data_IF_119759332510
#
_entry.id   IF_119759332510
#
_cell.length_a   1.000
_cell.length_b   1.000
_cell.length_c   1.000
_cell.angle_alpha   90.00
_cell.angle_beta   90.00
_cell.angle_gamma   90.00
#
_symmetry.space_group_name_H-M   'P 1'
#
loop_
_entity.id
_entity.type
_entity.pdbx_description
1 polymer ?
#
# COMPACT_ATOMS: atom_id res chain seq x y z
N UNK A 1 -18.40 -6.50 20.91
CA UNK A 1 -17.75 -6.16 19.71
C UNK A 1 -17.94 -7.28 18.82
N UNK A 2 -18.94 -7.41 17.49
CA UNK A 2 -18.82 -8.78 17.18
C UNK A 2 -17.86 -8.04 15.55
N UNK A 3 -17.28 -9.32 15.43
CA UNK A 3 -15.56 -9.22 14.40
C UNK A 3 -16.64 -8.17 12.80
N UNK A 4 -17.66 -7.96 12.43
CA UNK A 4 -18.07 -7.12 11.59
C UNK A 4 -18.19 -5.76 11.90
N UNK A 5 -18.39 -5.61 13.08
CA UNK A 5 -18.55 -4.35 13.68
C UNK A 5 -16.83 -3.92 14.42
N UNK A 6 -15.94 -4.70 14.48
CA UNK A 6 -14.73 -4.48 14.92
C UNK A 6 -13.98 -3.99 13.42
N UNK A 7 -14.10 -4.66 12.08
CA UNK A 7 -13.67 -4.60 11.14
C UNK A 7 -14.05 -3.29 10.18
N UNK A 8 -14.88 -2.41 10.38
CA UNK A 8 -16.12 -1.33 10.52
C UNK A 8 -14.79 -0.34 11.07
N UNK A 9 -14.82 -0.66 12.25
CA UNK A 9 -13.88 0.60 12.76
C UNK A 9 -12.49 0.71 12.33
N UNK A 10 -11.53 -0.52 12.12
CA UNK A 10 -10.52 -0.96 12.03
C UNK A 10 -10.38 -0.30 10.45
N UNK A 11 -11.54 -0.45 8.95
CA UNK A 11 -11.07 0.08 8.40
C UNK A 11 -11.17 2.10 7.52
N UNK A 12 -12.24 2.61 9.45
CA UNK A 12 -12.28 3.72 9.16
C UNK A 12 -10.88 4.21 9.85
N UNK A 13 -10.74 3.84 10.84
CA UNK A 13 -9.41 4.09 11.35
C UNK A 13 -8.29 4.21 10.79
N UNK A 14 -7.95 3.51 9.98
CA UNK A 14 -6.87 3.30 8.71
C UNK A 14 -7.23 4.12 7.61
N UNK A 15 -8.27 4.92 7.30
CA UNK A 15 -8.87 5.72 6.30
C UNK A 15 -9.24 4.70 4.50
N UNK A 16 -10.03 3.26 5.06
CA UNK A 16 -10.12 2.32 4.02
C UNK A 16 -11.99 2.63 3.80
N UNK A 17 -12.37 3.47 5.25
CA UNK A 17 -13.67 3.71 5.11
C UNK A 17 -14.05 5.29 5.63
N UNK A 18 -14.92 5.97 4.14
CA UNK A 18 -14.90 6.94 4.29
C UNK A 18 -15.23 7.66 5.61
N UNK A 19 -15.52 8.59 6.02
CA UNK A 19 -16.28 9.43 6.87
C UNK A 19 -17.58 9.39 6.82
N UNK A 20 -18.54 10.24 5.85
CA UNK A 20 -19.66 9.46 5.58
C UNK A 20 -20.26 8.30 5.79
N UNK A 21 -19.64 7.28 5.26
CA UNK A 21 -19.98 6.26 5.13
C UNK A 21 -19.65 5.14 6.26
N UNK A 22 -18.96 5.92 7.24
CA UNK A 22 -18.92 5.28 8.30
C UNK A 22 -19.92 5.94 9.18
N UNK A 23 -20.33 7.17 9.43
CA UNK A 23 -21.04 7.70 9.90
C UNK A 23 -22.68 6.98 9.99
N UNK A 24 -23.15 7.06 8.45
CA UNK A 24 -24.01 6.44 8.20
C UNK A 24 -24.52 4.36 9.19
N UNK A 25 -23.18 4.23 8.90
CA UNK A 25 -23.17 2.69 9.64
C UNK A 25 -22.71 2.64 10.98
N UNK A 26 -22.40 3.78 11.63
CA UNK A 26 -22.21 4.04 12.74
C UNK A 26 -23.52 4.09 13.62
N UNK A 27 -24.70 5.38 12.78
CA UNK A 27 -25.21 5.86 13.03
C UNK A 27 -27.29 4.60 13.18
N UNK A 28 -26.72 3.69 12.21
CA UNK A 28 -27.86 2.45 11.93
C UNK A 28 -27.14 1.05 12.49
N UNK A 29 -26.12 1.16 13.84
CA UNK A 29 -25.58 0.23 14.62
C UNK A 29 -25.78 0.33 16.24
N UNK A 30 -27.25 -0.34 17.07
CA UNK A 30 -27.72 -0.24 17.95
C UNK A 30 -26.82 -0.63 18.92
N UNK A 31 -27.03 -0.09 20.07
CA UNK A 31 -26.07 -0.37 21.76
C UNK A 31 -24.62 -0.66 21.39
N UNK A 32 -23.94 0.28 20.70
CA UNK A 32 -22.56 0.85 20.11
C UNK A 32 -22.10 1.33 21.78
N UNK A 33 -23.23 2.08 22.05
CA UNK A 33 -22.52 3.20 23.05
C UNK A 33 -22.06 2.08 24.39
N UNK A 34 -22.95 1.10 25.02
CA UNK A 34 -22.91 0.47 25.57
C UNK A 34 -21.05 -0.72 25.70
N UNK A 35 -20.92 -0.72 24.41
CA UNK A 35 -19.16 -0.95 23.91
C UNK A 35 -18.31 -0.22 23.96
N UNK A 36 -18.39 0.83 23.22
CA UNK A 36 -17.55 1.99 23.17
C UNK A 36 -17.62 2.89 24.51
N UNK A 37 -18.27 3.47 25.39
CA UNK A 37 -18.43 4.11 26.31
C UNK A 37 -19.30 5.20 25.87
N UNK A 38 -19.57 6.08 26.44
CA UNK A 38 -20.47 7.24 26.35
C UNK A 38 -19.74 8.20 26.15
N UNK A 39 -18.14 8.21 26.15
CA UNK A 39 -17.37 9.93 25.33
C UNK A 39 -17.31 9.14 24.17
N UNK A 40 -16.83 8.18 24.26
CA UNK A 40 -16.38 7.97 22.72
C UNK A 40 -17.31 7.80 21.56
N UNK A 41 -18.14 7.46 22.04
CA UNK A 41 -19.64 7.13 21.39
C UNK A 41 -20.07 8.50 20.90
N UNK A 42 -20.40 9.49 21.96
CA UNK A 42 -20.95 11.06 21.38
C UNK A 42 -19.93 11.44 20.97
N UNK A 43 -18.52 11.63 20.89
CA UNK A 43 -17.41 11.98 20.42
C UNK A 43 -17.71 11.60 18.85
N UNK A 44 -18.02 10.31 18.27
CA UNK A 44 -18.35 9.73 16.86
C UNK A 44 -19.59 10.06 16.86
N UNK A 45 -20.41 9.82 17.39
CA UNK A 45 -22.06 10.29 16.65
C UNK A 45 -22.04 12.07 16.38
N UNK A 46 -21.48 12.86 16.93
CA UNK A 46 -21.50 14.50 16.88
C UNK A 46 -19.90 14.83 16.00
N UNK A 47 -19.44 13.84 15.53
CA UNK A 47 -18.03 14.29 14.74
C UNK A 47 -18.64 14.68 13.48
N UNK A 48 -17.56 15.95 13.11
CA UNK A 48 -17.66 16.41 11.96
C UNK A 48 -16.85 15.46 10.65
N UNK A 49 -17.65 14.48 10.11
CA UNK A 49 -16.61 14.18 9.28
C UNK A 49 -16.84 14.35 7.58
N UNK A 50 -17.09 15.66 7.56
CA UNK A 50 -16.92 16.78 6.25
C UNK A 50 -15.63 17.34 6.48
N UNK A 51 -15.02 17.93 8.03
CA UNK A 51 -14.00 18.62 8.37
C UNK A 51 -12.57 17.56 8.13
N UNK A 52 -11.34 17.99 7.42
CA UNK A 52 -10.14 16.68 7.47
C UNK A 52 -9.60 16.76 9.17
N UNK A 53 -9.42 17.72 9.64
CA UNK A 53 -8.69 17.76 10.85
C UNK A 53 -9.47 17.02 12.37
N UNK A 54 -10.64 17.33 12.49
CA UNK A 54 -11.72 16.84 13.05
C UNK A 54 -11.95 15.23 12.70
N UNK A 55 -12.44 14.94 11.28
CA UNK A 55 -11.98 13.62 11.03
C UNK A 55 -11.07 12.41 11.27
N UNK A 56 -9.80 13.31 11.28
CA UNK A 56 -8.24 12.88 11.65
C UNK A 56 -8.34 12.36 12.94
N UNK A 57 -8.72 13.66 14.09
CA UNK A 57 -8.67 13.44 15.24
C UNK A 57 -10.22 12.24 15.76
N UNK A 58 -11.60 12.21 15.34
CA UNK A 58 -12.09 10.75 15.27
C UNK A 58 -11.45 9.58 14.87
N UNK A 59 -10.68 9.46 14.33
CA UNK A 59 -9.80 8.31 13.87
C UNK A 59 -9.22 7.89 14.64
N UNK A 60 -8.01 8.91 15.10
CA UNK A 60 -7.07 9.04 16.13
C UNK A 60 -7.53 8.50 17.63
N UNK A 61 -9.27 8.64 18.06
CA UNK A 61 -9.44 8.62 19.47
C UNK A 61 -10.44 7.04 19.43
N UNK A 62 -10.26 6.38 18.27
CA UNK A 62 -10.29 5.08 18.52
C UNK A 62 -8.93 4.06 18.62
N UNK A 63 -7.81 4.46 18.63
CA UNK A 63 -6.41 4.13 19.31
C UNK A 63 -6.70 3.20 20.30
N UNK A 64 -7.16 3.90 21.95
CA UNK A 64 -7.66 3.19 23.06
C UNK A 64 -8.27 2.07 22.94
N UNK A 65 -9.47 2.15 22.09
CA UNK A 65 -10.24 1.09 22.15
C UNK A 65 -9.35 -0.07 21.34
N UNK A 66 -9.02 0.00 19.92
CA UNK A 66 -8.39 -0.74 18.92
C UNK A 66 -6.89 -1.31 19.00
N UNK A 67 -6.28 -0.51 20.05
CA UNK A 67 -5.04 -0.86 20.02
C UNK A 67 -5.31 -2.45 20.60
N UNK A 68 -5.77 -2.81 22.00
CA UNK A 68 -5.47 -3.87 22.98
C UNK A 68 -5.96 -4.80 22.00
N UNK A 69 -7.01 -5.15 21.63
CA UNK A 69 -7.60 -5.85 19.82
C UNK A 69 -6.38 -6.52 18.93
N UNK A 70 -5.29 -5.71 19.15
CA UNK A 70 -4.27 -5.98 17.75
C UNK A 70 -3.84 -6.89 17.77
N UNK A 71 -3.61 -8.23 17.79
CA UNK A 71 -2.44 -9.26 17.64
C UNK A 71 -1.17 -9.20 16.72
N UNK A 72 -1.37 -8.47 15.54
CA UNK A 72 -0.60 -8.56 14.60
C UNK A 72 -0.81 -7.03 13.85
N UNK A 73 0.33 -6.57 12.64
CA UNK A 73 0.20 -5.30 12.16
C UNK A 73 -0.99 -5.25 10.92
N UNK A 74 -1.89 -5.96 10.53
CA UNK A 74 -2.36 -6.34 9.42
C UNK A 74 -4.15 -5.68 9.73
N UNK A 75 -4.23 -4.84 10.65
CA UNK A 75 -4.94 -4.22 10.81
C UNK A 75 -5.28 -2.68 10.90
N UNK A 76 -3.83 -2.52 11.21
CA UNK A 76 -3.25 -0.89 11.33
C UNK A 76 -3.39 -0.56 9.46
N UNK A 77 -2.52 -1.62 8.70
CA UNK A 77 -2.43 -1.46 7.12
C UNK A 77 -3.76 -1.00 6.45
N UNK A 78 -3.43 0.09 5.71
CA UNK A 78 -5.00 -0.13 4.57
C UNK A 78 -4.71 -0.74 3.66
N UNK A 79 -6.08 -1.09 3.27
CA UNK A 79 -5.94 -1.98 1.89
C UNK A 79 -5.56 -2.18 0.82
N UNK A 80 -4.53 -0.91 0.67
CA UNK A 80 -3.63 -0.58 -0.36
C UNK A 80 -2.78 0.37 0.56
N UNK A 81 -1.22 0.11 0.86
CA UNK A 81 -0.19 0.75 1.89
C UNK A 81 0.83 0.20 1.36
N UNK A 82 1.77 1.08 1.64
CA UNK A 82 3.43 1.68 1.25
C UNK A 82 3.97 1.11 2.73
N UNK A 83 4.96 1.04 2.54
CA UNK A 83 6.12 0.94 3.98
C UNK A 83 7.50 0.75 3.23
N UNK A 84 8.06 1.69 4.13
CA UNK A 84 9.51 2.09 3.58
C UNK A 84 10.35 1.17 4.25
N UNK A 85 11.23 0.46 3.20
CA UNK A 85 12.59 -0.19 3.81
C UNK A 85 13.47 -0.24 4.66
N UNK A 86 13.55 1.54 4.19
CA UNK A 86 14.86 2.12 5.73
C UNK A 86 13.80 2.86 6.17
N UNK A 87 14.75 3.51 7.43
CA UNK A 87 14.28 4.23 8.76
C UNK A 87 13.63 3.68 9.73
N UNK A 88 12.37 3.78 10.45
CA UNK A 88 12.29 3.64 11.84
C UNK A 88 12.49 1.87 11.87
N UNK A 89 12.31 0.82 10.86
CA UNK A 89 12.59 -0.48 10.66
C UNK A 89 11.00 -0.97 10.96
N UNK A 90 10.10 0.07 11.19
CA UNK A 90 8.70 -0.44 11.11
C UNK A 90 8.33 -1.91 10.31
N UNK A 91 8.53 -1.56 9.09
CA UNK A 91 8.19 -3.33 8.34
C UNK A 91 8.56 -4.10 8.90
N UNK A 92 9.75 -4.57 9.78
CA UNK A 92 10.38 -5.46 10.26
C UNK A 92 8.79 -6.25 11.37
N UNK A 93 8.33 -5.40 11.98
CA UNK A 93 7.04 -6.01 12.70
C UNK A 93 6.06 -6.22 11.75
N UNK A 94 5.99 -5.53 10.75
CA UNK A 94 4.61 -6.35 9.87
C UNK A 94 5.05 -7.72 9.24
N UNK A 95 6.23 -7.62 8.82
CA UNK A 95 6.73 -9.00 8.29
C UNK A 95 6.79 -9.99 9.65
N UNK A 96 6.87 -9.72 10.54
CA UNK A 96 7.07 -10.83 11.62
C UNK A 96 5.97 -11.94 11.67
N UNK A 97 4.71 -11.64 11.36
CA UNK A 97 3.84 -12.25 11.33
C UNK A 97 3.63 -12.83 10.09
N UNK A 98 4.41 -12.42 8.85
CA UNK A 98 3.69 -12.53 7.22
C UNK A 98 4.51 -13.75 6.93
N UNK A 99 3.67 -14.79 6.43
CA UNK A 99 3.95 -15.89 5.98
C UNK A 99 3.98 -15.72 4.28
N UNK A 100 5.36 -16.08 3.84
CA UNK A 100 5.08 -16.01 2.39
C UNK A 100 4.83 -17.24 1.70
N UNK A 101 3.82 -17.08 0.93
CA UNK A 101 3.30 -18.61 0.41
C UNK A 101 3.43 -18.81 -1.45
N UNK A 102 3.63 -17.96 -1.89
CA UNK A 102 3.91 -18.25 -3.66
C UNK A 102 4.78 -17.19 -4.19
N UNK A 103 5.96 -16.98 -4.54
CA UNK A 103 6.82 -16.15 -5.40
C UNK A 103 5.93 -16.08 -7.03
N UNK A 104 5.99 -14.77 -7.52
CA UNK A 104 5.70 -15.27 -8.69
C UNK A 104 7.00 -15.84 -9.71
N UNK A 105 8.07 -15.36 -9.40
CA UNK A 105 9.44 -15.62 -9.63
C UNK A 105 10.27 -14.85 -10.40
N UNK A 106 11.49 -15.09 -10.83
CA UNK A 106 12.52 -14.34 -11.44
C UNK A 106 11.99 -13.27 -12.52
N UNK A 107 10.99 -13.26 -12.99
CA UNK A 107 10.37 -12.41 -14.51
C UNK A 107 9.71 -11.16 -13.37
N UNK A 108 9.03 -11.27 -12.40
CA UNK A 108 8.52 -10.72 -11.29
C UNK A 108 9.33 -10.83 -10.17
N UNK A 109 10.01 -10.55 -10.21
CA UNK A 109 11.20 -10.38 -8.75
C UNK A 109 10.76 -9.91 -7.35
N UNK A 110 9.69 -8.73 -8.20
CA UNK A 110 9.40 -7.88 -6.62
C UNK A 110 7.88 -8.27 -6.01
N UNK A 111 7.25 -9.59 -6.99
CA UNK A 111 5.88 -9.93 -6.50
C UNK A 111 5.56 -11.05 -5.94
N UNK A 112 5.05 -11.20 -5.06
CA UNK A 112 4.56 -12.43 -3.95
C UNK A 112 3.23 -12.20 -2.92
N UNK A 113 2.96 -13.25 -2.90
CA UNK A 113 1.76 -13.75 -2.06
C UNK A 113 2.29 -14.06 -0.52
N UNK A 114 1.59 -13.26 0.29
CA UNK A 114 1.95 -14.01 1.41
C UNK A 114 0.36 -13.99 2.45
N UNK A 115 0.58 -14.55 3.46
CA UNK A 115 -0.51 -14.65 4.25
C UNK A 115 -0.26 -14.39 5.67
N UNK A 116 -1.01 -13.69 6.84
CA UNK A 116 -0.47 -13.15 8.31
C UNK A 116 -0.93 -14.52 8.52
N UNK A 117 0.22 -15.17 9.79
CA UNK A 117 0.11 -16.19 10.27
C UNK A 117 -0.92 -16.07 11.88
N UNK A 118 -1.35 -14.96 12.47
CA UNK A 118 -1.85 -14.16 13.52
C UNK A 118 -3.22 -14.60 13.09
N UNK A 119 -4.06 -13.72 11.93
CA UNK A 119 -4.99 -13.12 11.77
C UNK A 119 -5.59 -13.72 10.04
N UNK A 120 -4.64 -14.67 9.17
CA UNK A 120 -5.34 -15.08 8.13
C UNK A 120 -5.00 -14.31 6.79
N UNK A 121 -4.98 -13.15 7.34
CA UNK A 121 -5.70 -12.00 6.06
C UNK A 121 -4.06 -12.66 5.18
N UNK A 122 -5.12 -12.23 3.68
CA UNK A 122 -3.66 -12.34 2.76
C UNK A 122 -3.79 -10.87 1.94
N UNK A 123 -2.30 -11.10 1.60
CA UNK A 123 -1.70 -9.84 0.98
C UNK A 123 -0.96 -10.31 -0.48
N UNK A 124 -1.31 -9.53 -1.39
CA UNK A 124 -0.32 -9.23 -2.31
C UNK A 124 0.44 -7.90 -2.38
N UNK A 125 1.96 -8.99 -2.20
CA UNK A 125 3.27 -8.22 -2.13
C UNK A 125 4.02 -7.56 -3.26
N UNK A 126 4.32 -6.03 -3.53
CA UNK A 126 5.24 -5.85 -4.20
C UNK A 126 6.84 -4.95 -3.96
N UNK A 127 7.84 -5.38 -4.11
CA UNK A 127 8.76 -4.71 -3.47
C UNK A 127 9.51 -3.53 -4.70
N UNK A 128 9.88 -2.66 -4.28
CA UNK A 128 10.39 -1.98 -5.13
C UNK A 128 11.61 -1.05 -4.17
N UNK A 129 13.11 -1.74 -4.33
CA UNK A 129 14.21 -1.44 -3.91
C UNK A 129 15.21 -0.31 -4.50
N UNK A 130 14.68 0.02 -6.40
CA UNK A 130 15.00 0.75 -7.02
C UNK A 130 15.00 2.27 -6.52
N UNK A 131 13.66 1.95 -6.63
CA UNK A 131 13.09 3.45 -6.69
C UNK A 131 12.55 3.86 -5.33
N UNK A 132 11.45 3.77 -5.31
CA UNK A 132 11.33 3.87 -3.99
C UNK A 132 11.74 3.78 -2.37
N UNK A 133 12.18 2.64 -2.58
CA UNK A 133 12.50 1.79 -1.40
C UNK A 133 11.77 0.96 -0.32
N UNK A 134 10.40 0.65 -0.75
CA UNK A 134 9.01 0.80 -0.35
C UNK A 134 9.10 -1.11 -0.84
N UNK A 135 7.78 -1.73 0.00
CA UNK A 135 6.83 -2.57 0.61
C UNK A 135 5.75 -2.16 -0.16
N UNK A 136 5.08 -2.11 -1.44
CA UNK A 136 3.39 -1.65 -1.72
C UNK A 136 2.63 -3.15 -0.98
N UNK A 137 2.06 -3.36 -0.38
CA UNK A 137 0.72 -3.87 0.36
C UNK A 137 -0.14 -3.61 -0.58
N UNK A 138 -1.27 -4.98 -1.17
CA UNK A 138 -2.51 -4.68 -1.26
C UNK A 138 -3.59 -6.10 -0.83
N UNK A 139 -4.28 -6.11 0.32
CA UNK A 139 -4.94 -6.42 0.95
C UNK A 139 -6.25 -7.26 -0.19
N UNK A 140 -6.03 -8.71 0.17
CA UNK A 140 -6.61 -9.92 -1.43
C UNK A 140 -7.77 -10.51 0.09
N UNK A 141 -8.79 -11.00 -0.73
CA UNK A 141 -9.38 -12.20 -0.51
C UNK A 141 -9.04 -13.09 -0.58
N UNK A 142 -9.38 -14.52 -0.12
CA UNK A 142 -9.13 -15.92 -0.36
C UNK A 142 -9.15 -16.40 -1.63
N UNK A 143 -10.35 -15.78 -2.50
CA UNK A 143 -10.44 -15.79 -3.73
C UNK A 143 -9.45 -15.31 -4.67
N UNK A 144 -9.09 -14.29 -4.57
CA UNK A 144 -7.78 -13.62 -5.24
C UNK A 144 -6.56 -14.57 -5.06
N UNK A 145 -6.42 -14.95 -3.97
CA UNK A 145 -4.95 -15.26 -3.25
C UNK A 145 -5.08 -17.13 -3.63
N UNK A 146 -5.73 -17.41 -3.82
CA UNK A 146 -6.41 -18.72 -4.31
C UNK A 146 -6.35 -19.25 -6.14
N UNK A 147 -6.20 -17.81 -6.71
CA UNK A 147 -6.08 -17.56 -8.19
C UNK A 147 -4.89 -17.53 -8.06
N UNK A 148 -4.11 -16.52 -7.41
CA UNK A 148 -2.61 -16.31 -7.69
C UNK A 148 -2.06 -17.19 -7.41
N UNK A 149 -2.60 -19.21 -6.49
CA UNK A 149 -1.82 -20.13 -6.29
C UNK A 149 -1.56 -20.79 -7.82
N UNK A 150 -2.88 -20.16 -8.36
CA UNK A 150 -2.94 -21.60 -9.39
C UNK A 150 -1.88 -20.62 -10.38
N UNK A 151 -1.56 -19.28 -10.47
CA UNK A 151 -0.23 -18.68 -11.30
C UNK A 151 -1.64 -17.89 -12.25
N UNK A 152 -2.68 -17.63 -11.65
CA UNK A 152 -3.46 -16.12 -12.26
C UNK A 152 -3.49 -15.11 -11.41
N UNK A 153 -2.20 -14.84 -11.53
CA UNK A 153 -1.88 -13.38 -10.78
C UNK A 153 -2.99 -12.17 -10.82
N UNK A 154 -3.22 -11.36 -10.15
CA UNK A 154 -4.06 -10.24 -10.07
C UNK A 154 -3.33 -8.77 -11.13
N UNK A 155 -3.83 -8.38 -11.74
CA UNK A 155 -3.32 -7.23 -12.53
C UNK A 155 -2.70 -6.27 -11.61
N UNK A 156 -2.97 -5.73 -10.21
CA UNK A 156 -1.94 -4.88 -9.40
C UNK A 156 -0.83 -5.77 -9.09
N UNK A 157 -0.11 -4.72 -9.11
CA UNK A 157 2.04 -4.88 -9.42
C UNK A 157 2.23 -5.68 -10.30
N UNK A 158 1.23 -6.67 -11.80
CA UNK A 158 1.65 -7.32 -12.24
C UNK A 158 2.87 -6.84 -13.60
N UNK A 159 2.54 -5.34 -13.72
CA UNK A 159 4.00 -5.17 -14.37
C UNK A 159 4.67 -3.96 -13.67
N UNK A 160 5.91 -3.51 -13.28
CA UNK A 160 6.91 -2.93 -12.68
C UNK A 160 6.23 -1.43 -13.16
N UNK A 161 5.93 -0.90 -14.23
CA UNK A 161 5.10 0.10 -14.32
C UNK A 161 3.61 0.61 -13.16
N UNK A 162 2.80 -0.52 -12.78
CA UNK A 162 2.20 -0.52 -11.76
C UNK A 162 2.19 -0.84 -10.46
N UNK A 163 4.07 -1.09 -10.26
CA UNK A 163 4.66 -0.71 -8.92
C UNK A 163 5.02 0.31 -9.08
N UNK A 164 5.66 1.20 -9.95
CA UNK A 164 6.26 2.60 -9.95
C UNK A 164 4.91 3.88 -9.66
N UNK A 165 3.64 3.41 -10.42
CA UNK A 165 2.70 4.12 -10.74
C UNK A 165 2.16 3.97 -9.15
N UNK A 166 2.20 2.65 -8.43
CA UNK A 166 1.60 2.60 -6.87
C UNK A 166 2.75 3.62 -5.99
N UNK A 167 3.61 3.59 -6.05
CA UNK A 167 5.26 4.10 -5.48
C UNK A 167 4.65 5.75 -5.53
N UNK A 168 3.76 6.16 -7.08
CA UNK A 168 4.07 7.55 -7.20
C UNK A 168 2.70 7.82 -6.76
N UNK A 169 1.68 6.78 -5.95
CA UNK A 169 0.36 7.59 -5.50
C UNK A 169 0.38 7.42 -4.14
N UNK A 170 1.23 6.73 -3.53
CA UNK A 170 1.51 6.13 -1.97
C UNK A 170 2.25 6.97 -1.24
N UNK A 171 3.23 7.25 -2.24
CA UNK A 171 4.70 7.64 -1.67
C UNK A 171 5.79 9.11 -2.18
N UNK A 172 6.68 9.23 -1.73
CA UNK A 172 6.87 10.65 -2.15
C UNK A 172 8.05 10.36 -2.66
N UNK A 173 8.32 10.84 -4.28
CA UNK A 173 9.65 10.81 -4.75
C UNK A 173 10.59 10.78 -4.12
N UNK A 174 11.84 10.25 -4.57
CA UNK A 174 13.05 9.65 -3.72
C UNK A 174 13.69 10.96 -4.34
N UNK A 175 14.84 11.35 -3.76
CA UNK A 175 15.29 12.78 -4.52
C UNK A 175 16.95 11.82 -5.01
N UNK A 176 17.34 11.33 -6.03
CA UNK A 176 18.74 10.64 -5.82
C UNK A 176 19.95 11.60 -6.50
N UNK A 177 20.82 11.53 -5.45
CA UNK A 177 22.06 11.78 -5.16
C UNK A 177 23.02 11.99 -6.75
N UNK A 178 22.87 10.74 -7.52
CA UNK A 178 23.74 10.65 -8.61
C UNK A 178 22.13 10.70 -9.60
N UNK A 179 22.15 11.58 -10.35
CA UNK A 179 20.67 11.72 -11.22
C UNK A 179 21.22 10.23 -12.49
N UNK A 180 22.16 9.86 -12.97
CA UNK A 180 22.46 8.59 -13.90
C UNK A 180 22.74 7.37 -12.63
N UNK A 181 22.13 7.28 -11.70
CA UNK A 181 22.38 6.07 -10.68
C UNK A 181 22.13 4.94 -11.36
N UNK A 182 22.29 3.56 -11.42
CA UNK A 182 22.18 2.72 -12.19
C UNK A 182 20.90 1.85 -11.59
N UNK A 183 20.05 2.16 -10.52
CA UNK A 183 18.51 1.83 -10.13
C UNK A 183 17.82 2.48 -10.94
N UNK A 184 18.48 4.12 -11.08
CA UNK A 184 16.98 4.44 -12.62
C UNK A 184 17.56 4.08 -13.81
N UNK A 185 18.44 3.66 -14.28
CA UNK A 185 18.88 3.03 -15.67
C UNK A 185 18.31 1.69 -16.07
N UNK A 186 18.37 0.86 -14.89
CA UNK A 186 17.95 -0.75 -15.34
C UNK A 186 16.08 -0.58 -14.57
N UNK A 187 15.58 0.30 -14.19
CA UNK A 187 14.66 1.25 -14.22
C UNK A 187 13.84 1.29 -15.55
N UNK A 188 14.39 2.07 -16.00
CA UNK A 188 13.91 2.54 -17.44
C UNK A 188 14.21 1.49 -18.78
N UNK A 189 15.38 0.24 -18.48
CA UNK A 189 15.16 -0.94 -18.80
C UNK A 189 14.38 -1.79 -19.21
N UNK A 190 13.92 -1.88 -17.44
CA UNK A 190 12.69 -2.68 -17.74
C UNK A 190 11.83 -2.13 -18.15
N UNK A 191 11.24 -0.97 -17.72
CA UNK A 191 10.09 -0.28 -18.14
C UNK A 191 9.82 -0.36 -19.79
N UNK A 192 11.17 -0.54 -20.78
CA UNK A 192 11.25 -0.12 -22.15
C UNK A 192 11.21 -2.10 -22.18
N UNK A 193 11.48 -2.99 -21.78
CA UNK A 193 11.23 -4.02 -22.18
C UNK A 193 9.63 -4.84 -22.01
N UNK A 194 8.93 -4.26 -20.74
CA UNK A 194 7.29 -4.43 -20.59
C UNK A 194 6.57 -3.34 -21.94
N UNK A 195 6.91 -2.19 -21.78
CA UNK A 195 6.40 -1.26 -22.36
C UNK A 195 7.40 -0.75 -23.80
N UNK A 196 7.58 -0.90 -24.81
CA UNK A 196 8.27 -0.04 -25.57
C UNK A 196 8.42 1.16 -26.05
N UNK A 197 7.18 1.22 -26.37
CA UNK A 197 6.48 2.88 -26.54
C UNK A 197 6.03 3.41 -25.64
N UNK A 198 6.38 3.24 -24.01
CA UNK A 198 6.63 4.41 -23.06
C UNK A 198 7.01 5.60 -23.56
N UNK A 199 6.73 6.67 -23.36
CA UNK A 199 6.71 8.23 -23.32
C UNK A 199 7.80 8.64 -22.34
N UNK A 200 8.41 9.66 -22.09
CA UNK A 200 9.61 10.36 -21.69
C UNK A 200 8.77 10.97 -20.09
N UNK A 201 7.75 11.46 -20.35
CA UNK A 201 6.70 12.14 -19.60
C UNK A 201 6.24 11.18 -18.72
N UNK A 202 5.97 9.80 -19.10
CA UNK A 202 5.36 8.71 -18.51
C UNK A 202 6.46 8.29 -17.33
N UNK A 203 8.06 7.66 -18.18
CA UNK A 203 8.77 7.93 -17.01
C UNK A 203 8.98 8.49 -16.61
N UNK A 204 9.40 10.22 -16.84
CA UNK A 204 9.31 11.07 -15.75
C UNK A 204 8.28 11.21 -14.66
N UNK A 205 6.85 10.68 -14.95
CA UNK A 205 6.50 10.98 -13.83
C UNK A 205 6.28 9.51 -12.75
N UNK A 206 6.11 8.83 -13.05
CA UNK A 206 6.48 7.38 -12.41
C UNK A 206 7.72 7.41 -11.54
N UNK A 207 9.12 8.21 -11.88
CA UNK A 207 9.94 7.96 -11.41
C UNK A 207 10.46 9.57 -10.68
N UNK A 208 9.50 10.36 -10.50
CA UNK A 208 9.29 11.61 -10.19
C UNK A 208 10.64 12.52 -10.41
N UNK A 209 10.83 12.50 -11.85
CA UNK A 209 11.75 13.26 -12.34
C UNK A 209 10.89 14.48 -13.50
N UNK A 210 12.13 15.50 -13.78
CA UNK A 210 11.90 16.23 -14.32
C UNK A 210 12.32 15.60 -16.15
N UNK A 211 10.96 15.65 -16.97
CA UNK A 211 11.00 14.94 -18.66
C UNK A 211 12.31 15.44 -19.26
N UNK A 212 13.57 16.43 -18.82
CA UNK A 212 14.48 16.38 -19.37
C UNK A 212 15.57 15.51 -18.83
N UNK A 213 15.43 15.24 -17.40
CA UNK A 213 16.07 14.10 -16.58
C UNK A 213 15.50 12.94 -17.48
N UNK A 214 14.61 12.37 -17.45
CA UNK A 214 14.28 11.51 -18.42
C UNK A 214 14.03 11.14 -19.58
N UNK A 215 14.46 12.28 -20.50
CA UNK A 215 15.01 11.94 -21.80
C UNK A 215 16.86 11.92 -21.94
N UNK A 216 17.42 12.28 -21.03
CA UNK A 216 18.75 12.00 -20.82
C UNK A 216 19.04 10.80 -20.31
N UNK A 217 18.34 9.96 -19.44
CA UNK A 217 18.70 8.17 -18.59
C UNK A 217 17.87 7.69 -20.32
N UNK A 218 16.91 7.75 -20.93
CA UNK A 218 16.62 7.53 -21.77
C UNK A 218 17.29 7.02 -23.19
N UNK A 219 17.99 8.16 -23.79
CA UNK A 219 19.06 8.61 -24.55
C UNK A 219 20.04 7.24 -23.66
N UNK A 220 20.88 7.23 -22.78
CA UNK A 220 22.05 6.56 -22.07
C UNK A 220 21.71 5.23 -21.68
N UNK A 221 20.28 4.43 -21.92
CA UNK A 221 19.85 3.36 -21.36
C UNK A 221 19.91 3.07 -23.41
N UNK A 222 19.19 3.27 -24.54
CA UNK A 222 19.41 3.32 -25.51
C UNK A 222 20.92 3.27 -26.22
N UNK A 223 21.30 3.98 -25.95
CA UNK A 223 23.18 3.73 -26.54
C UNK A 223 24.14 2.72 -25.83
N UNK A 224 23.43 2.00 -24.87
CA UNK A 224 23.77 1.13 -23.75
C UNK A 224 23.90 -0.06 -25.22
N UNK A 225 22.38 -0.12 -24.89
CA UNK A 225 21.64 -1.55 -25.89
C UNK A 225 21.99 -1.84 -26.90
N UNK A 226 23.18 -0.74 -27.95
CA UNK A 226 23.39 -0.75 -29.07
C UNK A 226 25.06 -1.31 -29.22
N UNK A 227 25.33 -1.36 -27.86
CA UNK A 227 27.18 -1.69 -27.99
C UNK A 227 26.88 -3.69 -27.43
#
# INVERSE_FOLDING_TARGET
MNDAGLAMFWAFSRCDLAGPEFDRWFSSQPGLEAQLGADLYLDLLCGNYADREALWRLRRSLDPLLTPLRQCECPTLRDLAATPMGGDFHFEKIFESFERIVDFGPEKWWLHLSRCSRCATFWLIAQDERIYDEFFLHRIDETVASEARAGRWPRRFFTYEDVLATGRALSNPPRFLDPMAGSLQWTVEDLLGERPDITVEEIAHLLGLSAEHAAALLRRVRAARLK
#
